data_IF_861187606679
#
_entry.id   IF_861187606679
#
_cell.length_a   1.000
_cell.length_b   1.000
_cell.length_c   1.000
_cell.angle_alpha   90.00
_cell.angle_beta   90.00
_cell.angle_gamma   90.00
#
_symmetry.space_group_name_H-M   'P 1'
#
loop_
_entity.id
_entity.type
_entity.pdbx_description
1 polymer ?
#
# COMPACT_ATOMS: atom_id res chain seq x y z
N UNK A 1 -40.00 -20.63 -18.03
CA UNK A 1 -39.19 -21.48 -16.76
C UNK A 1 -37.62 -20.54 -17.79
N UNK A 2 -36.99 -20.64 -19.02
CA UNK A 2 -35.79 -20.72 -19.31
C UNK A 2 -35.36 -19.01 -18.95
N UNK A 3 -35.93 -18.48 -18.89
CA UNK A 3 -36.20 -16.71 -19.14
C UNK A 3 -35.57 -15.92 -17.69
N UNK A 4 -36.71 -16.69 -16.79
CA UNK A 4 -36.45 -16.02 -15.63
C UNK A 4 -35.31 -16.40 -14.74
N UNK A 5 -34.73 -18.12 -15.54
CA UNK A 5 -33.16 -18.50 -14.39
C UNK A 5 -32.25 -17.59 -15.46
N UNK A 6 -32.08 -17.33 -16.65
CA UNK A 6 -31.04 -16.54 -17.20
C UNK A 6 -30.76 -15.36 -16.65
N UNK A 7 -32.51 -14.29 -16.51
CA UNK A 7 -32.58 -12.55 -15.95
C UNK A 7 -32.06 -13.32 -14.45
N UNK A 8 -32.36 -13.99 -13.86
CA UNK A 8 -31.72 -13.99 -12.35
C UNK A 8 -30.11 -14.58 -12.39
N UNK A 9 -29.65 -15.39 -13.32
CA UNK A 9 -28.49 -15.42 -13.21
C UNK A 9 -27.34 -14.05 -14.09
N UNK A 10 -27.44 -13.28 -14.73
CA UNK A 10 -27.43 -12.27 -15.39
C UNK A 10 -27.24 -11.00 -14.45
N UNK A 11 -28.71 -11.41 -13.59
CA UNK A 11 -28.37 -10.09 -12.31
C UNK A 11 -27.63 -10.50 -11.04
N UNK A 12 -27.43 -11.88 -11.08
CA UNK A 12 -26.48 -12.21 -9.53
C UNK A 12 -24.74 -12.13 -10.41
N UNK A 13 -24.55 -12.41 -11.79
CA UNK A 13 -23.64 -12.19 -12.48
C UNK A 13 -23.09 -10.46 -12.25
N UNK A 14 -24.08 -9.58 -12.80
CA UNK A 14 -23.48 -8.19 -12.29
C UNK A 14 -23.07 -7.63 -11.29
N UNK A 15 -24.02 -8.38 -9.85
CA UNK A 15 -23.78 -8.11 -8.49
C UNK A 15 -22.75 -8.51 -8.61
N UNK A 16 -21.97 -9.65 -8.82
CA UNK A 16 -20.42 -10.00 -8.71
C UNK A 16 -19.48 -9.58 -9.02
N UNK A 17 -19.79 -9.03 -10.55
CA UNK A 17 -18.61 -8.71 -11.29
C UNK A 17 -18.79 -6.82 -9.96
N UNK A 18 -19.92 -6.17 -10.11
CA UNK A 18 -19.66 -4.88 -9.09
C UNK A 18 -18.30 -5.19 -7.95
N UNK A 19 -19.18 -6.16 -7.46
CA UNK A 19 -18.14 -6.40 -6.21
C UNK A 19 -16.73 -6.91 -6.36
N UNK A 20 -16.36 -7.65 -7.27
CA UNK A 20 -14.93 -8.24 -7.44
C UNK A 20 -14.30 -7.02 -8.45
N UNK A 21 -14.90 -6.42 -8.87
CA UNK A 21 -14.14 -5.03 -9.95
C UNK A 21 -12.56 -4.56 -9.03
N UNK A 22 -11.54 -4.18 -10.00
CA UNK A 22 -10.59 -3.30 -9.85
C UNK A 22 -9.76 -4.31 -9.08
N UNK A 23 -9.54 -6.04 -8.99
CA UNK A 23 -8.84 -6.34 -7.74
C UNK A 23 -8.50 -7.95 -9.04
N UNK A 24 -7.49 -8.65 -8.76
CA UNK A 24 -7.13 -10.19 -8.98
C UNK A 24 -7.56 -10.88 -7.64
N UNK A 25 -8.38 -11.67 -8.23
CA UNK A 25 -8.60 -13.03 -7.26
C UNK A 25 -8.39 -14.30 -7.14
N UNK A 26 -8.47 -14.98 -6.29
CA UNK A 26 -8.47 -16.61 -6.34
C UNK A 26 -9.85 -16.95 -6.82
N UNK A 27 -9.94 -17.98 -7.35
CA UNK A 27 -11.27 -18.70 -7.86
C UNK A 27 -12.19 -19.06 -6.32
N UNK A 28 -11.10 -19.61 -5.23
CA UNK A 28 -11.91 -20.41 -3.94
C UNK A 28 -12.15 -18.74 -3.54
N UNK A 29 -11.52 -17.97 -3.25
CA UNK A 29 -11.58 -16.78 -2.42
C UNK A 29 -12.82 -16.15 -3.14
N UNK A 30 -13.55 -16.13 -4.50
CA UNK A 30 -14.18 -15.25 -4.97
C UNK A 30 -15.59 -15.98 -4.85
N UNK A 31 -15.58 -17.84 -4.68
CA UNK A 31 -16.51 -18.27 -4.79
C UNK A 31 -16.47 -17.97 -3.25
N UNK A 32 -16.03 -18.21 -2.24
CA UNK A 32 -16.48 -17.68 -0.51
C UNK A 32 -16.94 -16.81 -0.49
N UNK A 33 -16.66 -15.34 -1.19
CA UNK A 33 -17.09 -13.85 -0.87
C UNK A 33 -18.66 -13.91 -1.59
N UNK A 34 -18.38 -14.83 -2.53
CA UNK A 34 -19.98 -14.79 -3.19
C UNK A 34 -20.75 -15.70 -2.49
N UNK A 35 -20.69 -16.37 -1.69
CA UNK A 35 -21.48 -17.22 -0.84
C UNK A 35 -21.73 -16.46 0.30
N UNK A 36 -20.49 -15.67 1.08
CA UNK A 36 -20.78 -14.49 2.13
C UNK A 36 -21.72 -13.43 1.67
N UNK A 37 -21.50 -12.74 0.57
CA UNK A 37 -22.12 -11.55 0.52
C UNK A 37 -23.09 -11.55 -0.43
N UNK A 38 -23.38 -12.50 -1.61
CA UNK A 38 -24.79 -13.12 -2.57
C UNK A 38 -25.30 -13.95 -2.18
N UNK A 39 -25.75 -14.67 -0.91
CA UNK A 39 -25.92 -15.97 -1.04
C UNK A 39 -26.19 -17.28 -2.69
N UNK A 40 -24.82 -16.76 -2.74
CA UNK A 40 -24.52 -17.54 -4.32
C UNK A 40 -24.16 -18.73 -4.18
N UNK A 41 -24.89 -19.88 -4.57
CA UNK A 41 -24.54 -20.99 -4.64
C UNK A 41 -22.85 -21.56 -5.18
N UNK A 42 -22.19 -22.57 -4.96
CA UNK A 42 -21.25 -22.69 -5.49
C UNK A 42 -21.47 -23.20 -7.22
N UNK A 43 -22.92 -23.71 -7.52
CA UNK A 43 -23.33 -23.81 -8.79
C UNK A 43 -23.21 -22.46 -9.61
N UNK A 44 -24.07 -21.57 -8.59
CA UNK A 44 -24.59 -20.22 -8.92
C UNK A 44 -23.73 -19.57 -9.25
N UNK A 45 -22.67 -19.99 -8.70
CA UNK A 45 -21.44 -18.84 -9.23
C UNK A 45 -20.58 -19.47 -10.57
N UNK A 46 -20.25 -20.77 -10.44
CA UNK A 46 -19.73 -21.46 -11.57
C UNK A 46 -20.90 -20.72 -13.34
N UNK A 47 -22.02 -21.00 -12.74
CA UNK A 47 -22.95 -20.18 -13.75
C UNK A 47 -22.57 -18.79 -14.32
N UNK A 48 -22.61 -17.80 -13.17
CA UNK A 48 -22.15 -16.54 -13.21
C UNK A 48 -21.03 -16.12 -13.85
N UNK A 49 -19.78 -16.77 -13.48
CA UNK A 49 -18.60 -16.68 -14.26
C UNK A 49 -18.75 -16.98 -15.46
N UNK A 50 -19.28 -18.13 -15.75
CA UNK A 50 -19.36 -18.58 -17.20
C UNK A 50 -20.11 -17.54 -18.05
N UNK A 51 -21.11 -16.75 -17.20
CA UNK A 51 -22.26 -15.84 -17.94
C UNK A 51 -21.32 -15.05 -18.22
N UNK A 52 -20.50 -14.21 -17.37
CA UNK A 52 -19.31 -13.26 -17.46
C UNK A 52 -18.52 -13.32 -18.67
N UNK A 53 -18.31 -14.38 -18.64
CA UNK A 53 -16.79 -14.98 -19.78
C UNK A 53 -17.68 -14.86 -21.43
N UNK A 54 -18.72 -15.55 -21.30
CA UNK A 54 -19.36 -15.29 -22.76
C UNK A 54 -19.33 -13.82 -22.61
N UNK A 55 -19.65 -12.74 -22.05
CA UNK A 55 -19.76 -11.44 -22.01
C UNK A 55 -18.56 -10.61 -22.12
N UNK A 56 -17.29 -11.50 -21.90
CA UNK A 56 -15.90 -10.98 -22.23
C UNK A 56 -15.75 -9.98 -20.94
N UNK A 57 -16.72 -10.10 -19.39
CA UNK A 57 -16.75 -9.32 -18.42
C UNK A 57 -15.54 -9.85 -17.19
N UNK A 58 -15.25 -11.06 -17.71
CA UNK A 58 -14.32 -11.43 -16.86
C UNK A 58 -12.72 -12.18 -17.37
N UNK A 59 -11.82 -12.31 -17.04
CA UNK A 59 -10.79 -12.98 -17.34
C UNK A 59 -9.77 -13.80 -16.19
N UNK A 60 -9.81 -15.11 -17.04
CA UNK A 60 -9.13 -15.80 -15.92
C UNK A 60 -7.34 -16.10 -16.51
N UNK A 61 -6.20 -17.13 -15.41
CA UNK A 61 -5.17 -16.84 -15.48
C UNK A 61 -4.98 -18.32 -14.63
N UNK A 62 -4.83 -19.41 -15.44
CA UNK A 62 -3.97 -20.60 -14.31
C UNK A 62 -2.67 -20.70 -14.40
N UNK A 63 -2.43 -20.60 -13.29
CA UNK A 63 -0.76 -21.00 -13.02
C UNK A 63 -0.07 -22.30 -13.97
N UNK A 64 1.07 -21.77 -14.19
CA UNK A 64 2.36 -22.74 -14.97
C UNK A 64 1.77 -24.38 -14.17
N UNK A 65 1.89 -25.31 -14.98
CA UNK A 65 1.80 -26.49 -13.72
C UNK A 65 2.79 -26.71 -13.42
N UNK A 66 2.58 -27.16 -12.09
CA UNK A 66 3.38 -27.16 -10.47
C UNK A 66 3.56 -26.12 -9.97
N UNK A 67 2.94 -24.92 -10.43
CA UNK A 67 2.48 -23.93 -9.27
C UNK A 67 1.02 -23.67 -8.83
N UNK A 68 0.56 -23.53 -7.85
CA UNK A 68 -0.83 -23.75 -7.29
C UNK A 68 -2.10 -23.63 -8.44
N UNK A 69 -2.66 -24.68 -8.74
CA UNK A 69 -3.58 -24.94 -9.07
C UNK A 69 -4.63 -23.91 -9.43
N UNK A 70 -4.83 -22.97 -8.55
CA UNK A 70 -5.90 -22.50 -8.51
C UNK A 70 -6.32 -20.94 -9.39
N UNK A 71 -7.07 -21.01 -10.41
CA UNK A 71 -7.24 -19.61 -11.20
C UNK A 71 -7.66 -18.82 -10.94
N UNK A 72 -6.86 -17.51 -11.19
CA UNK A 72 -7.10 -16.37 -10.83
C UNK A 72 -8.08 -15.54 -11.74
N UNK A 73 -8.73 -14.74 -11.29
CA UNK A 73 -10.17 -14.16 -11.95
C UNK A 73 -9.44 -12.78 -11.90
N UNK A 74 -9.92 -11.57 -12.44
CA UNK A 74 -9.82 -9.87 -13.35
C UNK A 74 -11.54 -9.95 -13.66
N UNK A 75 -12.36 -8.97 -12.77
CA UNK A 75 -13.18 -8.54 -13.33
C UNK A 75 -13.08 -7.52 -14.48
N UNK A 76 -14.06 -6.67 -15.35
CA UNK A 76 -13.85 -5.87 -15.85
C UNK A 76 -14.83 -4.77 -14.99
N UNK A 77 -14.51 -3.49 -15.19
CA UNK A 77 -15.36 -2.46 -14.81
C UNK A 77 -16.70 -2.46 -15.38
N UNK A 78 -17.99 -1.76 -14.84
CA UNK A 78 -19.38 -1.93 -15.71
C UNK A 78 -19.11 -0.96 -16.98
N UNK A 79 -19.50 -1.50 -17.88
CA UNK A 79 -19.78 -1.08 -18.90
C UNK A 79 -18.34 -0.86 -20.11
N UNK A 80 -17.50 -1.20 -19.27
CA UNK A 80 -15.81 -2.25 -20.10
C UNK A 80 -16.02 -3.31 -20.74
N UNK A 81 -14.74 -3.69 -21.63
CA UNK A 81 -14.77 -5.49 -22.03
C UNK A 81 -13.48 -5.11 -21.08
N UNK A 82 -12.76 -6.66 -20.30
CA UNK A 82 -12.08 -6.73 -19.66
C UNK A 82 -10.86 -7.37 -20.63
N UNK A 83 -9.67 -6.82 -20.05
CA UNK A 83 -8.38 -7.44 -20.68
C UNK A 83 -7.75 -8.43 -20.16
N UNK A 84 -7.04 -9.19 -20.32
CA UNK A 84 -6.48 -10.02 -20.35
C UNK A 84 -5.56 -10.02 -18.92
N UNK A 85 -5.14 -10.51 -18.17
CA UNK A 85 -4.04 -10.80 -17.10
C UNK A 85 -2.80 -10.65 -17.31
N UNK A 86 -2.50 -9.72 -17.28
CA UNK A 86 -1.30 -9.19 -17.68
C UNK A 86 0.08 -9.70 -16.83
N UNK A 87 1.24 -10.02 -17.42
CA UNK A 87 2.14 -10.87 -16.17
C UNK A 87 2.30 -10.12 -15.25
N UNK A 88 2.44 -8.93 -15.03
CA UNK A 88 2.90 -7.56 -13.79
C UNK A 88 1.95 -7.68 -13.02
N UNK A 89 0.51 -7.89 -13.38
CA UNK A 89 -0.70 -7.71 -12.55
C UNK A 89 -0.55 -9.17 -11.93
N UNK A 90 -0.52 -10.30 -12.80
CA UNK A 90 -0.35 -11.62 -12.05
C UNK A 90 1.00 -12.07 -11.13
N UNK A 91 2.18 -11.32 -11.12
CA UNK A 91 3.19 -10.87 -10.55
C UNK A 91 2.74 -10.34 -9.14
N UNK A 92 2.49 -9.31 -9.01
CA UNK A 92 2.15 -8.43 -7.92
C UNK A 92 0.98 -9.13 -6.97
N UNK A 93 -0.14 -9.85 -7.78
CA UNK A 93 -0.89 -10.62 -6.88
C UNK A 93 -0.29 -11.74 -6.24
N UNK A 94 0.85 -12.58 -7.08
CA UNK A 94 1.27 -13.78 -6.38
C UNK A 94 2.35 -13.09 -4.82
N UNK A 95 2.90 -11.92 -5.88
CA UNK A 95 3.99 -11.57 -4.61
C UNK A 95 3.13 -11.19 -2.89
N UNK A 96 1.74 -10.55 -3.49
CA UNK A 96 0.67 -9.83 -2.40
C UNK A 96 0.15 -11.06 -1.22
N UNK A 97 -0.14 -12.67 -1.98
CA UNK A 97 -0.46 -13.84 -1.46
C UNK A 97 0.41 -14.21 -0.88
N UNK A 98 1.66 -14.33 -1.32
CA UNK A 98 2.76 -14.90 -0.66
C UNK A 98 3.44 -13.74 0.59
N UNK A 99 3.29 -12.96 1.10
CA UNK A 99 3.72 -11.90 2.22
C UNK A 99 2.35 -12.08 2.76
N UNK A 100 0.40 -12.18 2.69
CA UNK A 100 -0.24 -12.95 3.19
C UNK A 100 0.13 -14.31 3.81
N UNK A 101 0.63 -15.38 2.87
CA UNK A 101 1.10 -16.56 3.70
C UNK A 101 1.90 -16.54 4.80
N UNK A 102 3.18 -15.85 4.59
CA UNK A 102 4.29 -15.54 5.27
C UNK A 102 3.72 -15.18 6.63
N UNK A 103 2.78 -13.76 7.11
CA UNK A 103 2.28 -13.30 7.57
C UNK A 103 1.48 -14.40 8.40
N UNK A 104 0.66 -15.26 8.26
CA UNK A 104 -0.02 -15.92 9.05
C UNK A 104 0.85 -17.17 9.42
N UNK A 105 1.93 -17.41 9.19
CA UNK A 105 3.29 -18.11 9.37
C UNK A 105 3.76 -18.32 10.28
N UNK A 106 3.87 -16.34 11.14
CA UNK A 106 4.39 -15.72 11.45
C UNK A 106 3.79 -15.88 12.40
N UNK A 107 2.64 -15.39 12.32
CA UNK A 107 1.27 -15.40 14.05
C UNK A 107 1.11 -16.78 14.29
N UNK A 108 1.08 -17.50 13.99
CA UNK A 108 1.86 -19.05 14.29
C UNK A 108 2.61 -19.81 14.94
N UNK A 109 3.86 -18.96 14.62
CA UNK A 109 5.17 -19.57 15.07
C UNK A 109 5.79 -18.49 15.87
N UNK A 110 5.02 -17.36 16.35
CA UNK A 110 4.93 -16.39 17.65
C UNK A 110 4.31 -17.46 18.60
N UNK A 111 3.16 -17.71 18.30
CA UNK A 111 2.07 -18.52 19.44
C UNK A 111 2.60 -19.50 19.89
N UNK A 112 3.82 -20.60 19.17
CA UNK A 112 4.59 -21.46 19.10
C UNK A 112 5.43 -21.22 19.88
N UNK A 113 6.42 -20.08 19.58
CA UNK A 113 7.43 -19.89 20.47
C UNK A 113 7.00 -18.90 22.03
N UNK A 114 6.01 -18.88 22.09
CA UNK A 114 5.18 -18.68 23.27
C UNK A 114 4.78 -19.35 24.09
N UNK A 115 4.27 -20.68 23.18
CA UNK A 115 4.24 -21.83 24.43
C UNK A 115 5.08 -22.81 24.42
N UNK A 116 6.03 -22.91 23.68
CA UNK A 116 7.52 -23.45 24.27
C UNK A 116 8.06 -22.95 25.39
N UNK A 117 8.21 -21.36 25.25
CA UNK A 117 8.63 -20.90 26.44
C UNK A 117 7.96 -20.76 27.92
N UNK A 118 6.52 -21.10 27.81
CA UNK A 118 6.00 -21.31 28.93
C UNK A 118 6.30 -22.66 29.39
N UNK A 119 6.32 -23.15 28.44
CA UNK A 119 6.57 -25.31 28.88
C UNK A 119 7.88 -25.47 29.46
N UNK A 120 8.71 -24.47 29.14
CA UNK A 120 10.28 -23.93 29.58
C UNK A 120 10.07 -23.51 31.25
N UNK A 121 9.79 -22.55 30.91
CA UNK A 121 9.74 -22.26 32.70
C UNK A 121 8.51 -23.37 33.47
N UNK A 122 7.69 -23.82 33.22
CA UNK A 122 6.93 -24.84 33.98
C UNK A 122 8.30 -25.89 34.47
N UNK A 123 8.37 -26.43 33.36
CA UNK A 123 9.90 -27.75 33.60
C UNK A 123 11.04 -27.07 34.47
N UNK A 124 11.33 -26.04 34.36
CA UNK A 124 12.23 -25.12 35.04
C UNK A 124 11.69 -24.87 36.77
N UNK A 125 10.64 -24.89 37.19
CA UNK A 125 9.52 -24.79 38.13
C UNK A 125 10.00 -26.42 38.91
N UNK A 126 9.74 -27.52 38.56
CA UNK A 126 9.55 -28.47 38.23
C UNK A 126 11.04 -29.08 38.17
N UNK A 127 12.44 -28.16 38.20
CA UNK A 127 13.25 -28.73 38.39
C UNK A 127 14.10 -29.58 37.26
N UNK A 128 13.45 -29.80 36.33
CA UNK A 128 13.70 -30.33 35.10
C UNK A 128 14.64 -30.15 34.26
N UNK A 129 15.82 -29.72 34.48
CA UNK A 129 16.56 -28.74 33.14
C UNK A 129 16.80 -29.42 32.16
N UNK A 130 16.51 -30.55 31.98
CA UNK A 130 16.82 -31.04 30.01
C UNK A 130 15.50 -31.02 29.69
N UNK A 131 14.12 -30.82 29.82
CA UNK A 131 13.37 -30.69 28.73
C UNK A 131 12.92 -28.98 28.92
N UNK A 132 13.41 -28.12 30.04
CA UNK A 132 13.25 -26.63 29.73
C UNK A 132 14.51 -26.42 28.98
N UNK A 133 15.49 -27.17 29.10
CA UNK A 133 16.58 -26.60 27.58
C UNK A 133 16.18 -27.22 26.02
N UNK A 134 15.77 -28.00 26.30
CA UNK A 134 14.75 -28.58 24.80
C UNK A 134 13.60 -28.11 24.01
N UNK A 135 12.78 -27.28 25.41
CA UNK A 135 11.63 -26.34 24.94
C UNK A 135 12.51 -24.94 24.71
N UNK A 136 13.18 -24.62 25.36
CA UNK A 136 14.29 -23.36 24.75
C UNK A 136 14.89 -23.52 23.34
N UNK A 137 15.12 -24.46 23.15
CA UNK A 137 15.69 -24.80 21.69
C UNK A 137 14.88 -24.81 20.45
N UNK A 138 13.77 -25.10 20.90
CA UNK A 138 12.19 -25.46 19.86
C UNK A 138 12.11 -24.04 19.68
N UNK A 139 11.82 -23.48 20.79
CA UNK A 139 11.59 -22.03 20.58
C UNK A 139 12.77 -21.02 19.83
N UNK A 140 13.69 -21.16 20.38
CA UNK A 140 15.09 -20.37 19.27
C UNK A 140 14.83 -20.93 17.69
N UNK A 141 14.32 -22.38 17.18
CA UNK A 141 14.25 -22.43 15.90
C UNK A 141 13.24 -21.54 15.17
N UNK A 142 11.96 -21.45 16.21
CA UNK A 142 10.74 -20.52 15.64
C UNK A 142 11.09 -19.22 15.45
N UNK A 143 11.88 -18.61 16.49
CA UNK A 143 12.37 -17.22 16.40
C UNK A 143 13.33 -17.24 15.29
N UNK A 144 14.11 -18.36 14.48
CA UNK A 144 15.35 -18.36 13.71
C UNK A 144 14.24 -18.30 12.16
N UNK A 145 13.00 -19.03 12.49
CA UNK A 145 12.32 -19.05 10.72
C UNK A 145 11.43 -18.27 11.28
N UNK A 146 11.01 -16.64 12.24
CA UNK A 146 10.44 -15.78 12.42
C UNK A 146 11.23 -14.56 11.53
N UNK A 147 12.30 -14.40 11.88
CA UNK A 147 13.34 -13.60 11.30
C UNK A 147 13.29 -13.71 10.11
N UNK A 148 13.39 -15.12 9.42
CA UNK A 148 13.58 -15.64 7.70
C UNK A 148 12.40 -14.75 7.18
N UNK A 149 11.44 -15.36 7.86
CA UNK A 149 10.08 -14.98 7.19
C UNK A 149 9.92 -13.42 7.05
N UNK A 150 10.15 -12.64 8.16
CA UNK A 150 9.77 -11.28 8.40
C UNK A 150 11.26 -10.77 7.17
N UNK A 151 12.40 -10.70 7.03
CA UNK A 151 13.02 -10.41 5.92
C UNK A 151 12.55 -10.60 4.57
N UNK A 152 12.02 -11.56 4.71
CA UNK A 152 11.35 -12.44 2.94
C UNK A 152 10.12 -11.69 2.43
N UNK A 153 9.21 -11.51 3.97
CA UNK A 153 8.09 -9.94 3.46
C UNK A 153 8.74 -8.49 3.44
N UNK A 154 9.70 -8.29 3.94
CA UNK A 154 10.54 -6.73 3.46
C UNK A 154 11.25 -7.16 1.95
N UNK A 155 11.60 -8.39 1.78
CA UNK A 155 11.89 -8.20 -0.07
C UNK A 155 11.09 -8.23 -0.91
N UNK A 156 10.01 -8.92 0.00
CA UNK A 156 8.56 -8.56 -1.13
C UNK A 156 8.18 -7.51 -1.29
N UNK A 157 7.81 -6.92 -0.40
CA UNK A 157 7.62 -5.18 -0.39
C UNK A 157 8.38 -4.36 -1.07
N UNK A 158 9.65 -4.53 -1.50
CA UNK A 158 10.70 -3.69 -1.91
C UNK A 158 10.60 -4.42 -3.08
N UNK A 159 9.70 -5.60 -3.61
CA UNK A 159 9.94 -5.68 -5.05
C UNK A 159 8.19 -5.11 -5.54
N UNK A 160 7.78 -5.16 -4.51
CA UNK A 160 6.20 -4.36 -5.29
C UNK A 160 6.63 -2.31 -5.12
N UNK A 161 7.49 -2.06 -4.61
CA UNK A 161 7.64 -1.03 -4.39
C UNK A 161 8.52 -0.48 -5.69
N UNK A 162 9.63 -1.58 -6.33
CA UNK A 162 10.26 -1.02 -7.46
C UNK A 162 9.22 -1.57 -8.71
N UNK A 163 8.05 -2.68 -8.44
CA UNK A 163 7.44 -2.67 -9.77
C UNK A 163 6.14 -1.56 -9.84
N UNK A 164 5.83 -0.73 -8.65
CA UNK A 164 5.15 0.49 -8.82
C UNK A 164 5.71 1.64 -9.30
N UNK A 165 7.33 1.47 -9.04
CA UNK A 165 8.40 2.88 -9.58
C UNK A 165 8.33 2.44 -10.83
N UNK A 166 8.54 1.60 -11.29
CA UNK A 166 8.79 1.22 -13.46
C UNK A 166 7.61 1.52 -13.95
N UNK A 167 6.21 1.20 -13.09
CA UNK A 167 4.86 1.48 -13.93
C UNK A 167 5.01 3.17 -13.84
N UNK A 168 5.34 3.92 -13.08
CA UNK A 168 5.07 5.21 -12.75
C UNK A 168 6.03 5.80 -13.81
N UNK A 169 7.32 5.36 -14.02
CA UNK A 169 8.23 5.83 -14.88
C UNK A 169 7.87 5.75 -16.15
N UNK A 170 7.21 4.45 -16.61
CA UNK A 170 7.14 4.11 -18.05
C UNK A 170 5.50 4.84 -18.07
N UNK A 171 4.78 5.50 -17.35
CA UNK A 171 3.68 6.23 -17.13
C UNK A 171 4.89 8.01 -18.06
N UNK A 172 5.63 8.43 -16.62
CA UNK A 172 5.97 9.34 -17.09
C UNK A 172 6.86 9.68 -17.97
N UNK A 173 7.26 8.58 -19.08
CA UNK A 173 8.21 8.48 -20.10
C UNK A 173 6.91 8.83 -21.27
N UNK A 174 6.07 7.85 -21.03
CA UNK A 174 4.80 8.07 -22.07
C UNK A 174 4.43 9.44 -22.35
N UNK A 175 4.13 10.27 -21.12
CA UNK A 175 3.54 11.78 -20.94
C UNK A 175 5.19 12.50 -21.70
N UNK A 176 6.18 12.18 -21.05
CA UNK A 176 7.03 13.13 -22.11
C UNK A 176 7.34 12.98 -23.50
N UNK A 177 6.91 11.49 -23.72
CA UNK A 177 7.32 11.38 -25.74
C UNK A 177 5.67 12.37 -25.99
N UNK A 178 4.60 12.32 -25.36
CA UNK A 178 3.51 12.85 -26.21
C UNK A 178 3.76 14.62 -26.08
N UNK A 179 3.98 15.01 -24.71
CA UNK A 179 4.64 16.56 -24.80
C UNK A 179 5.63 16.80 -25.87
N UNK A 180 6.68 16.12 -25.67
CA UNK A 180 7.84 16.23 -26.73
C UNK A 180 7.09 16.75 -28.55
N UNK A 181 6.26 15.88 -28.75
CA UNK A 181 5.44 15.16 -30.11
C UNK A 181 4.99 16.73 -30.39
N UNK A 182 3.89 17.09 -28.69
CA UNK A 182 3.13 18.33 -29.04
C UNK A 182 3.46 19.49 -28.94
N UNK A 183 4.98 19.49 -28.29
CA UNK A 183 6.01 20.96 -28.71
C UNK A 183 6.60 20.68 -30.35
N UNK A 184 6.85 19.46 -30.88
CA UNK A 184 7.28 19.59 -32.59
C UNK A 184 6.26 19.96 -33.17
N UNK A 185 4.95 19.64 -33.27
CA UNK A 185 3.79 19.75 -34.11
C UNK A 185 3.41 21.48 -33.65
N UNK A 186 3.64 21.90 -32.43
CA UNK A 186 3.26 23.48 -32.15
C UNK A 186 4.97 24.23 -32.99
N UNK A 187 5.41 23.91 -33.17
CA UNK A 187 6.41 24.43 -33.66
C UNK A 187 6.68 24.46 -35.45
N UNK A 188 6.51 23.09 -35.96
CA UNK A 188 5.89 23.09 -37.22
C UNK A 188 4.59 24.13 -37.60
N UNK A 189 3.90 24.29 -36.73
CA UNK A 189 2.43 24.76 -37.28
C UNK A 189 2.43 26.21 -36.75
N UNK A 190 3.18 26.89 -36.07
CA UNK A 190 3.87 28.44 -35.62
C UNK A 190 4.76 28.65 -36.93
N UNK A 191 5.19 28.10 -37.92
CA UNK A 191 6.06 28.25 -39.10
C UNK A 191 7.19 28.73 -38.65
N UNK A 192 7.50 28.71 -37.27
CA UNK A 192 8.48 29.28 -37.00
C UNK A 192 10.38 28.26 -36.76
N UNK A 193 10.97 28.58 -37.82
CA UNK A 193 11.92 28.09 -38.02
C UNK A 193 13.50 27.91 -37.42
N UNK A 194 14.18 26.85 -36.73
CA UNK A 194 15.69 27.35 -36.62
C UNK A 194 15.99 28.27 -37.10
N UNK A 195 16.08 28.42 -38.35
CA UNK A 195 16.51 29.84 -39.14
C UNK A 195 15.91 31.01 -38.75
N UNK A 196 14.41 30.89 -38.67
CA UNK A 196 14.12 32.26 -37.99
C UNK A 196 14.58 32.58 -36.47
N UNK A 197 14.82 31.64 -35.92
CA UNK A 197 15.40 31.64 -34.18
C UNK A 197 16.75 31.76 -34.21
N UNK A 198 17.35 31.63 -35.03
CA UNK A 198 18.95 32.00 -35.40
C UNK A 198 19.35 32.99 -35.89
N UNK A 199 18.38 33.86 -36.63
CA UNK A 199 17.75 35.22 -36.66
C UNK A 199 17.51 36.15 -35.92
N UNK A 200 16.48 36.20 -34.99
CA UNK A 200 16.07 36.63 -33.86
C UNK A 200 16.92 36.77 -32.89
N UNK A 201 17.57 35.30 -32.52
CA UNK A 201 19.09 35.37 -31.53
C UNK A 201 20.17 36.55 -31.70
N UNK A 202 20.41 36.51 -33.06
CA UNK A 202 21.70 37.19 -33.86
C UNK A 202 21.47 38.72 -33.50
N UNK A 203 20.13 38.57 -34.14
CA UNK A 203 18.89 40.26 -33.88
C UNK A 203 19.61 41.07 -32.51
N UNK A 204 18.78 39.89 -31.25
CA UNK A 204 18.95 40.02 -29.87
C UNK A 204 20.12 39.95 -29.12
N UNK A 205 21.30 39.23 -29.70
CA UNK A 205 22.78 39.25 -29.27
C UNK A 205 23.46 40.51 -30.12
N UNK A 206 23.17 41.20 -31.06
CA UNK A 206 23.29 42.84 -31.53
C UNK A 206 22.45 43.79 -30.28
N UNK A 207 21.47 43.55 -30.64
CA UNK A 207 20.33 44.51 -28.99
C UNK A 207 21.18 44.66 -27.83
N UNK A 208 21.39 43.41 -27.16
CA UNK A 208 21.97 42.89 -26.15
C UNK A 208 23.24 43.75 -25.82
N UNK A 209 24.23 43.36 -27.47
CA UNK A 209 25.03 44.19 -27.03
C UNK A 209 25.48 46.23 -26.86
N UNK A 210 24.62 46.45 -28.55
CA UNK A 210 23.49 48.14 -27.83
C UNK A 210 23.79 48.10 -26.57
N UNK A 211 22.42 47.28 -25.98
CA UNK A 211 22.17 47.43 -24.33
C UNK A 211 23.02 47.58 -23.38
N UNK A 212 24.62 46.76 -23.70
CA UNK A 212 25.73 46.64 -22.94
C UNK A 212 26.67 47.99 -22.68
N UNK A 213 26.57 48.48 -24.08
CA UNK A 213 27.22 49.62 -24.94
C UNK A 213 26.70 50.55 -24.14
N UNK A 214 25.11 51.00 -24.12
CA UNK A 214 24.21 51.89 -23.26
C UNK A 214 24.70 51.78 -21.63
N UNK A 215 24.44 51.09 -21.41
CA UNK A 215 24.85 50.39 -19.72
C UNK A 215 26.12 50.66 -19.23
N UNK A 216 27.24 50.32 -19.94
CA UNK A 216 28.67 50.72 -19.50
C UNK A 216 28.40 51.77 -19.86
N UNK A 217 27.97 52.54 -21.21
CA UNK A 217 27.87 54.27 -20.97
C UNK A 217 27.20 54.90 -19.84
N UNK A 218 25.86 54.57 -19.13
CA UNK A 218 25.47 54.62 -18.33
C UNK A 218 25.72 54.76 -17.22
N UNK A 219 26.95 53.68 -16.88
CA UNK A 219 27.50 53.74 -15.21
C UNK A 219 27.04 52.74 -14.26
N UNK A 220 27.90 52.22 -13.35
CA UNK A 220 27.32 51.80 -11.93
C UNK A 220 26.49 50.70 -12.01
N UNK A 221 27.99 49.54 -11.42
CA UNK A 221 27.48 48.56 -10.51
C UNK A 221 26.65 48.50 -9.30
N UNK A 222 25.29 47.71 -9.72
CA UNK A 222 24.35 47.76 -8.53
C UNK A 222 23.68 46.37 -8.89
N UNK A 223 24.27 45.70 -8.58
CA UNK A 223 23.66 44.04 -8.10
C UNK A 223 24.62 43.38 -7.11
N UNK A 224 24.97 42.95 -5.77
CA UNK A 224 25.70 41.88 -5.38
C UNK A 224 24.71 40.46 -5.53
N UNK A 225 25.81 39.15 -5.59
CA UNK A 225 25.26 38.21 -5.13
C UNK A 225 24.40 38.21 -4.09
N UNK A 226 23.07 37.70 -3.97
CA UNK A 226 22.21 37.36 -2.59
C UNK A 226 23.64 36.70 -1.41
N UNK A 227 23.67 36.63 -0.80
CA UNK A 227 24.33 36.46 0.13
C UNK A 227 24.34 35.35 0.93
N UNK A 228 25.17 34.34 0.68
CA UNK A 228 24.57 32.73 1.38
C UNK A 228 24.24 32.66 2.44
N UNK A 229 24.59 33.85 3.69
CA UNK A 229 24.48 34.11 4.93
C UNK A 229 23.03 34.49 5.29
N UNK A 230 22.04 34.63 4.25
CA UNK A 230 20.95 35.05 4.53
C UNK A 230 20.03 33.62 4.69
N UNK A 231 20.05 32.87 3.37
CA UNK A 231 19.48 31.44 3.42
C UNK A 231 20.04 30.50 4.18
N UNK A 232 21.10 30.73 5.19
CA UNK A 232 21.86 30.18 6.15
C UNK A 232 21.06 30.46 7.97
N UNK A 233 20.65 32.11 7.52
CA UNK A 233 19.85 32.37 9.17
C UNK A 233 18.22 32.15 8.91
N UNK A 234 17.66 32.26 7.62
CA UNK A 234 16.24 31.30 7.36
C UNK A 234 16.24 30.12 7.95
N UNK A 235 17.69 29.06 7.44
CA UNK A 235 17.44 27.84 7.93
C UNK A 235 17.48 27.51 9.31
N UNK A 236 18.30 28.60 9.98
CA UNK A 236 18.82 28.64 11.18
C UNK A 236 17.00 29.16 12.45
N UNK A 237 16.27 29.92 12.07
CA UNK A 237 14.78 30.16 12.19
C UNK A 237 14.11 29.24 12.10
N UNK A 238 13.92 28.25 10.85
CA UNK A 238 12.99 27.19 10.57
C UNK A 238 13.35 26.10 11.63
N UNK A 239 14.72 25.79 11.76
CA UNK A 239 15.28 24.41 13.03
C UNK A 239 13.93 25.14 14.48
N UNK A 240 14.51 26.21 14.74
CA UNK A 240 14.32 26.78 16.15
C UNK A 240 12.32 26.55 16.18
N UNK A 241 11.77 26.95 15.02
CA UNK A 241 10.18 26.95 15.32
C UNK A 241 9.82 25.35 15.49
N UNK A 242 10.60 24.18 14.84
CA UNK A 242 10.09 22.98 14.99
C UNK A 242 10.42 22.30 16.38
N UNK A 243 11.80 23.02 17.05
CA UNK A 243 11.96 22.61 18.21
C UNK A 243 11.04 23.00 19.14
N UNK A 244 10.83 24.07 18.95
CA UNK A 244 9.62 24.87 20.04
C UNK A 244 8.35 24.35 19.87
N UNK A 245 7.97 23.98 19.25
CA UNK A 245 6.67 23.21 18.84
C UNK A 245 6.69 22.02 19.62
N UNK A 246 8.01 21.36 19.41
CA UNK A 246 7.65 19.85 19.72
C UNK A 246 8.04 19.83 21.72
N UNK A 247 9.02 20.62 21.92
CA UNK A 247 9.01 21.15 23.63
C UNK A 247 7.18 21.15 24.24
N UNK A 248 6.66 22.58 23.36
CA UNK A 248 5.20 22.33 23.66
C UNK A 248 4.35 21.50 23.54
N UNK A 249 4.05 20.12 22.74
CA UNK A 249 3.37 18.80 22.89
C UNK A 249 3.72 18.23 23.79
N UNK A 250 4.97 18.09 24.41
CA UNK A 250 5.43 17.14 25.61
C UNK A 250 5.18 17.90 26.83
N UNK A 251 4.91 19.42 27.04
CA UNK A 251 4.53 19.73 27.86
C UNK A 251 3.34 19.95 28.35
N UNK A 252 2.35 19.57 26.84
CA UNK A 252 0.95 19.36 26.88
C UNK A 252 0.43 18.13 27.16
N UNK A 253 1.50 17.11 26.78
CA UNK A 253 1.19 15.64 27.23
C UNK A 253 1.51 15.25 28.41
N UNK A 254 2.41 15.90 29.20
CA UNK A 254 2.90 15.99 30.73
C UNK A 254 1.88 16.53 31.41
N UNK A 255 0.73 17.94 31.27
CA UNK A 255 -0.04 18.39 31.80
C UNK A 255 -1.41 17.44 31.96
N UNK A 256 -1.48 16.80 30.69
CA UNK A 256 -2.33 15.72 30.34
C UNK A 256 -2.72 14.83 31.45
N UNK A 257 -1.38 13.69 31.57
CA UNK A 257 -1.30 12.73 32.50
C UNK A 257 -1.60 13.33 34.33
N UNK A 258 -1.21 14.31 34.28
CA UNK A 258 -1.24 15.20 35.81
C UNK A 258 -2.56 15.08 36.21
N UNK A 259 -3.27 15.61 35.40
CA UNK A 259 -4.96 15.54 35.39
C UNK A 259 -5.64 14.34 35.62
N UNK A 260 -5.26 12.95 35.52
CA UNK A 260 -6.05 11.78 35.55
C UNK A 260 -6.58 11.36 36.90
N UNK A 261 -7.41 11.35 37.12
CA UNK A 261 -8.18 10.91 38.86
C UNK A 261 -8.22 9.59 38.79
N UNK A 262 -7.30 9.36 39.99
CA UNK A 262 -7.40 7.79 40.58
C UNK A 262 -8.45 7.05 40.45
N UNK A 263 -8.83 6.15 39.77
CA UNK A 263 -10.30 5.89 40.40
C UNK A 263 -9.92 4.40 41.41
N UNK A 264 -10.13 4.84 42.65
CA UNK A 264 -9.84 4.01 43.85
C UNK A 264 -10.76 4.35 45.00
N UNK A 265 -12.02 4.29 45.25
CA UNK A 265 -12.43 3.94 46.93
C UNK A 265 -14.06 4.25 46.74
N UNK A 266 -14.67 3.40 47.73
CA UNK A 266 -14.87 2.22 48.15
C UNK A 266 -16.78 1.76 47.82
N UNK A 267 -16.77 0.38 47.69
CA UNK A 267 -18.01 0.14 47.61
C UNK A 267 -19.17 0.11 48.71
N UNK A 268 -20.69 0.70 48.81
CA UNK A 268 -20.97 1.03 49.99
C UNK A 268 -22.08 -0.18 49.64
N UNK A 269 -22.82 -0.57 51.13
CA UNK A 269 -23.76 -1.58 51.09
C UNK A 269 -24.13 -3.17 50.51
N UNK A 270 -23.60 -3.69 51.51
CA UNK A 270 -24.22 -5.33 51.52
C UNK A 270 -25.26 -5.47 52.48
N UNK A 271 -26.26 -5.71 52.69
CA UNK A 271 -27.60 -5.64 53.28
C UNK A 271 -27.65 -7.23 54.10
N UNK A 272 -27.76 -6.72 55.12
CA UNK A 272 -27.84 -7.90 56.63
C UNK A 272 -28.59 -9.08 56.09
N UNK A 273 -27.78 -10.18 57.00
CA UNK A 273 -28.19 -11.37 56.97
C UNK A 273 -29.93 -11.53 58.12
N UNK A 274 -30.66 -12.14 57.53
CA UNK A 274 -31.82 -12.42 58.35
C UNK A 274 -31.69 -13.93 58.59
N UNK A 275 -31.43 -14.44 60.07
CA UNK A 275 -31.57 -15.75 60.45
C UNK A 275 -33.43 -16.12 60.42
N UNK A 276 -33.28 -17.35 59.57
CA UNK A 276 -34.31 -17.87 59.71
C UNK A 276 -33.62 -19.17 60.92
N UNK A 277 -33.72 -19.35 62.01
CA UNK A 277 -34.26 -20.44 63.07
C UNK A 277 -34.34 -21.54 62.29
N UNK A 278 -33.61 -23.15 62.56
CA UNK A 278 -34.27 -24.53 62.41
C UNK A 278 -33.71 -25.37 63.76
N UNK A 279 -34.65 -26.22 64.70
CA UNK A 279 -35.13 -26.49 65.51
C UNK A 279 -34.71 -25.89 66.60
#
# INVERSE_FOLDING_TARGET
MAFIVQEVVENQATKLQKMLQNRLISQSEAMRLAEESLSLSPEGFVLAIHALLCQQKVATHCAPIGESEEVVLKFAVPGEKIQAISKIEYSIYRLEMMEQELMKKIDAQEESAKREEEKAREYIKKSNRNLAKFCLSRRNVFLKNLEKHTKAIMNIQEMLSKIHDVTLNKKILQTYKLGGKSLQDALKNSGITAEMVDQTVDEMREAIQVSDEVEAALGTDLSSPADNAELEQELANLLEEDAAQKIQDDDILRKLEALRIPEGSPSAHTPRQTETSQY
#
